data_IF_984254981087
#
_entry.id   IF_984254981087
#
_cell.length_a   1.000
_cell.length_b   1.000
_cell.length_c   1.000
_cell.angle_alpha   90.00
_cell.angle_beta   90.00
_cell.angle_gamma   90.00
#
_symmetry.space_group_name_H-M   'P 1'
#
loop_
_entity.id
_entity.type
_entity.pdbx_description
1 polymer ?
#
# COMPACT_ATOMS: atom_id res chain seq x y z
N UNK A 1 13.09 -12.54 -37.64
CA UNK A 1 11.76 -12.40 -37.35
C UNK A 1 11.22 -11.90 -35.90
N UNK A 2 11.41 -10.43 -36.16
CA UNK A 2 11.48 -9.92 -34.53
C UNK A 2 9.85 -9.76 -34.14
N UNK A 3 9.95 -10.68 -32.92
CA UNK A 3 8.34 -10.55 -31.97
C UNK A 3 8.97 -9.60 -30.52
N UNK A 4 8.94 -8.10 -30.68
CA UNK A 4 9.09 -7.54 -29.70
C UNK A 4 7.29 -7.73 -28.90
N UNK A 5 7.92 -8.77 -28.01
CA UNK A 5 7.41 -8.67 -26.63
C UNK A 5 7.29 -7.03 -25.49
N UNK A 6 6.32 -6.14 -26.13
CA UNK A 6 5.86 -5.32 -25.67
C UNK A 6 5.59 -5.60 -23.70
N UNK A 7 6.90 -5.69 -23.00
CA UNK A 7 6.18 -5.54 -21.81
C UNK A 7 5.55 -4.26 -21.65
N UNK A 8 4.53 -4.58 -20.85
CA UNK A 8 3.52 -3.12 -20.63
C UNK A 8 4.57 -2.91 -19.25
N UNK A 9 5.65 -2.10 -19.94
CA UNK A 9 6.14 -1.17 -18.80
C UNK A 9 5.37 -0.39 -18.34
N UNK A 10 4.76 -0.58 -17.20
CA UNK A 10 3.56 0.66 -15.98
C UNK A 10 5.36 1.60 -15.77
N UNK A 11 4.54 3.04 -16.10
CA UNK A 11 5.39 3.93 -16.52
C UNK A 11 5.68 4.56 -15.11
N UNK A 12 7.08 5.09 -14.75
CA UNK A 12 7.57 5.35 -13.55
C UNK A 12 6.77 6.12 -12.90
N UNK A 13 6.42 6.25 -12.17
CA UNK A 13 5.42 7.06 -11.42
C UNK A 13 6.36 7.91 -10.28
N UNK A 14 6.45 9.47 -10.76
CA UNK A 14 7.46 9.97 -9.94
C UNK A 14 6.87 10.93 -9.27
N UNK A 15 4.94 10.99 -8.87
CA UNK A 15 4.65 11.91 -7.77
C UNK A 15 3.32 10.93 -7.23
N UNK A 16 2.89 10.30 -6.00
CA UNK A 16 1.73 9.81 -5.94
C UNK A 16 0.95 10.59 -4.56
N UNK A 17 -0.28 10.42 -5.05
CA UNK A 17 -1.26 11.00 -3.92
C UNK A 17 -1.86 10.38 -3.07
N UNK A 18 -2.29 10.24 -1.87
CA UNK A 18 -2.96 9.58 -1.19
C UNK A 18 -4.29 9.99 -0.67
N UNK A 19 -5.92 9.20 -1.17
CA UNK A 19 -6.71 9.79 -0.26
C UNK A 19 -7.63 10.64 -1.02
N UNK A 20 -6.81 11.36 -1.86
CA UNK A 20 -7.97 12.43 -3.27
C UNK A 20 -8.67 11.58 -4.09
N UNK A 21 -10.29 11.80 -4.09
CA UNK A 21 -10.51 11.81 -5.18
C UNK A 21 -9.52 12.54 -6.82
N UNK A 22 -10.04 11.40 -7.72
CA UNK A 22 -9.14 11.81 -8.97
C UNK A 22 -9.63 13.51 -9.69
N UNK A 23 -11.26 13.68 -9.48
CA UNK A 23 -11.52 15.03 -9.84
C UNK A 23 -10.63 16.33 -9.17
N UNK A 24 -10.60 15.66 -7.54
CA UNK A 24 -10.25 16.65 -6.86
C UNK A 24 -8.58 16.92 -6.99
N UNK A 25 -7.90 16.03 -7.16
CA UNK A 25 -6.99 15.91 -7.38
C UNK A 25 -5.98 16.42 -8.67
N UNK A 26 -6.70 15.87 -9.84
CA UNK A 26 -6.67 16.49 -11.28
C UNK A 26 -6.99 17.42 -11.34
N UNK A 27 -7.95 17.85 -11.15
CA UNK A 27 -8.16 19.24 -10.93
C UNK A 27 -6.56 20.30 -10.93
N UNK A 28 -6.30 20.02 -8.97
CA UNK A 28 -5.31 20.39 -8.80
C UNK A 28 -3.85 20.06 -9.59
N UNK A 29 -3.97 18.83 -10.09
CA UNK A 29 -2.86 18.68 -11.11
C UNK A 29 -2.48 19.92 -12.25
N UNK A 30 -3.44 19.94 -12.48
CA UNK A 30 -4.25 20.94 -14.42
C UNK A 30 -3.99 22.25 -13.84
N UNK A 31 -4.37 22.52 -12.66
CA UNK A 31 -4.58 23.92 -12.26
C UNK A 31 -2.42 24.63 -12.06
N UNK A 32 -2.03 23.28 -11.68
CA UNK A 32 -0.54 23.92 -10.50
C UNK A 32 0.01 23.15 -11.62
N UNK A 33 0.18 22.20 -11.71
CA UNK A 33 1.11 21.62 -12.36
C UNK A 33 1.14 21.64 -14.27
N UNK A 34 -0.30 21.70 -15.15
CA UNK A 34 -0.59 22.35 -16.33
C UNK A 34 -0.13 20.58 -16.68
N UNK A 35 -0.66 19.65 -16.12
CA UNK A 35 -0.73 18.81 -17.31
C UNK A 35 -1.94 18.03 -17.59
N UNK A 36 -2.16 17.12 -18.44
CA UNK A 36 -3.14 16.74 -19.03
C UNK A 36 -3.81 15.23 -18.97
N UNK A 37 -4.78 15.28 -18.70
CA UNK A 37 -5.81 14.26 -18.09
C UNK A 37 -4.32 12.58 -18.56
N UNK A 38 -4.08 12.10 -19.28
CA UNK A 38 -3.13 11.19 -19.80
C UNK A 38 -2.31 10.90 -18.87
N UNK A 39 -1.44 11.97 -18.26
CA UNK A 39 -0.25 11.94 -17.39
C UNK A 39 -0.35 11.53 -16.37
N UNK A 40 -1.88 11.90 -15.77
CA UNK A 40 -1.72 10.87 -14.57
C UNK A 40 -3.17 9.63 -14.22
N UNK A 41 -3.20 9.01 -13.31
CA UNK A 41 -4.37 7.83 -13.50
C UNK A 41 -4.67 7.69 -12.17
N UNK A 42 -5.92 7.25 -11.37
CA UNK A 42 -6.55 7.45 -10.18
C UNK A 42 -6.98 5.69 -10.00
N UNK A 43 -6.30 5.59 -8.72
CA UNK A 43 -6.64 3.80 -8.45
C UNK A 43 -7.76 4.13 -7.38
N UNK A 44 -8.61 2.93 -7.66
CA UNK A 44 -9.39 2.26 -6.16
C UNK A 44 -8.93 1.83 -4.99
N UNK A 45 -7.90 1.09 -5.70
CA UNK A 45 -7.17 0.22 -4.72
C UNK A 45 -5.47 0.73 -5.01
N UNK A 46 -4.61 0.94 -4.55
CA UNK A 46 -3.01 1.62 -4.23
C UNK A 46 -2.88 0.28 -4.85
N UNK A 47 -2.00 0.63 -6.50
CA UNK A 47 -1.28 -0.33 -7.07
C UNK A 47 0.06 -1.22 -6.21
N UNK A 48 0.85 -0.50 -5.41
CA UNK A 48 1.60 -0.97 -4.53
C UNK A 48 1.10 -2.31 -3.32
N UNK A 49 -0.46 -2.22 -3.43
CA UNK A 49 -0.89 -2.97 -2.76
C UNK A 49 -1.52 -4.03 -3.73
N UNK A 50 -1.68 -4.12 -4.38
CA UNK A 50 -2.37 -5.17 -6.27
C UNK A 50 -1.36 -5.25 -6.23
N UNK A 51 -0.39 -5.10 -7.03
CA UNK A 51 1.19 -5.39 -7.34
C UNK A 51 1.91 -6.86 -6.02
N UNK A 52 1.20 -6.58 -4.65
CA UNK A 52 2.06 -7.37 -3.90
C UNK A 52 1.02 -8.54 -3.45
N UNK A 53 -0.34 -8.22 -3.80
CA UNK A 53 -1.51 -9.42 -4.27
C UNK A 53 -0.99 -10.27 -5.20
N UNK A 54 -0.64 -9.65 -6.22
CA UNK A 54 0.04 -10.07 -7.46
C UNK A 54 1.46 -10.75 -7.59
N UNK A 55 2.26 -10.78 -6.62
CA UNK A 55 3.51 -11.18 -6.31
C UNK A 55 3.58 -12.44 -5.96
N UNK A 56 2.07 -13.23 -5.59
CA UNK A 56 2.00 -14.17 -5.12
C UNK A 56 1.32 -15.33 -6.05
N UNK A 57 1.09 -14.50 -7.30
CA UNK A 57 0.83 -15.13 -8.61
C UNK A 57 1.65 -15.26 -9.49
N UNK A 58 3.40 -14.38 -9.31
CA UNK A 58 4.08 -14.26 -10.59
C UNK A 58 4.98 -15.29 -10.54
N UNK A 59 5.10 -16.85 -9.77
CA UNK A 59 5.88 -17.59 -9.81
C UNK A 59 5.53 -18.83 -9.33
N UNK A 60 5.46 -19.34 -10.18
CA UNK A 60 4.72 -21.07 -10.37
C UNK A 60 4.07 -21.61 -11.62
N UNK A 61 4.80 -22.03 -13.11
CA UNK A 61 4.61 -23.51 -13.29
C UNK A 61 6.22 -23.70 -14.62
N UNK A 62 6.77 -23.91 -13.55
CA UNK A 62 7.90 -24.90 -14.68
C UNK A 62 7.78 -26.46 -14.40
N UNK A 63 7.56 -26.66 -15.74
CA UNK A 63 7.51 -28.58 -16.34
C UNK A 63 7.47 -29.67 -15.28
N UNK A 64 5.82 -30.03 -14.90
CA UNK A 64 6.22 -31.93 -15.20
C UNK A 64 5.00 -32.14 -16.20
N UNK A 65 5.79 -33.32 -17.27
CA UNK A 65 4.70 -33.93 -18.36
C UNK A 65 3.52 -34.92 -18.08
N UNK A 66 2.94 -34.95 -18.81
CA UNK A 66 1.62 -35.41 -19.10
C UNK A 66 0.06 -34.88 -19.13
N UNK A 67 -0.52 -34.86 -20.33
CA UNK A 67 -1.26 -33.69 -20.75
C UNK A 67 -3.03 -33.85 -20.18
N UNK A 68 -2.87 -34.95 -19.86
CA UNK A 68 -4.84 -35.31 -19.38
C UNK A 68 -4.55 -35.45 -17.77
N UNK A 69 -3.70 -36.08 -16.65
CA UNK A 69 -3.56 -35.38 -14.99
C UNK A 69 -3.10 -33.90 -14.95
N UNK A 70 -2.19 -33.65 -16.06
CA UNK A 70 -2.28 -31.73 -15.65
C UNK A 70 -3.53 -30.65 -15.27
N UNK A 71 -4.33 -31.41 -16.25
CA UNK A 71 -5.30 -30.64 -16.53
C UNK A 71 -6.27 -30.73 -15.11
N UNK A 72 -6.42 -31.46 -14.61
CA UNK A 72 -7.57 -31.62 -13.39
C UNK A 72 -6.63 -31.24 -11.98
N UNK A 73 -4.98 -31.76 -12.25
CA UNK A 73 -4.26 -30.86 -10.87
C UNK A 73 -4.31 -29.82 -11.22
N UNK A 74 -4.14 -28.76 -12.09
CA UNK A 74 -3.76 -27.62 -12.77
C UNK A 74 -5.09 -26.88 -12.52
N UNK A 75 -6.54 -27.26 -12.87
CA UNK A 75 -7.65 -26.75 -12.13
C UNK A 75 -7.73 -26.64 -10.69
N UNK A 76 -7.61 -27.94 -9.90
CA UNK A 76 -7.72 -27.63 -8.53
C UNK A 76 -6.82 -26.75 -8.36
N UNK A 77 -5.21 -26.73 -8.69
CA UNK A 77 -4.28 -25.79 -8.04
C UNK A 77 -4.73 -23.96 -8.33
N UNK A 78 -5.38 -24.49 -9.46
CA UNK A 78 -5.96 -23.10 -10.00
C UNK A 78 -6.72 -22.26 -9.43
N UNK A 79 -8.04 -23.28 -8.61
CA UNK A 79 -9.16 -23.10 -8.23
C UNK A 79 -8.69 -22.68 -6.50
N UNK A 80 -7.94 -23.65 -5.82
CA UNK A 80 -7.36 -23.44 -4.46
C UNK A 80 -6.64 -22.36 -4.84
N UNK A 81 -5.50 -21.15 -5.51
CA UNK A 81 -5.33 -20.23 -5.60
C UNK A 81 -6.16 -18.86 -5.76
N UNK A 82 -7.20 -19.62 -6.81
CA UNK A 82 -8.41 -18.25 -6.70
C UNK A 82 -9.05 -18.23 -5.38
N UNK A 83 -9.37 -19.54 -4.63
CA UNK A 83 -9.82 -19.17 -3.06
C UNK A 83 -8.96 -18.43 -2.04
N UNK A 84 -7.85 -18.92 -2.27
CA UNK A 84 -6.90 -18.09 -1.41
C UNK A 84 -6.52 -16.62 -1.91
N UNK A 85 -6.55 -16.21 -2.97
CA UNK A 85 -6.81 -14.59 -3.48
C UNK A 85 -7.85 -14.35 -2.97
N UNK A 86 -9.08 -14.58 -3.09
CA UNK A 86 -10.37 -14.53 -2.46
C UNK A 86 -10.15 -14.09 -0.90
N UNK A 87 -9.71 -14.55 -0.76
CA UNK A 87 -9.71 -15.15 1.30
C UNK A 87 -8.45 -13.99 1.56
N UNK A 88 -7.90 -13.65 0.64
CA UNK A 88 -6.49 -12.58 0.95
C UNK A 88 -7.18 -10.93 0.72
N UNK A 89 -8.03 -10.88 -0.16
CA UNK A 89 -8.81 -10.07 -0.54
C UNK A 89 -9.62 -9.26 0.68
N UNK A 90 -10.03 -10.46 1.74
CA UNK A 90 -11.61 -10.85 2.50
C UNK A 90 -10.15 -9.96 3.99
N UNK A 91 -8.95 -10.72 3.95
CA UNK A 91 -8.08 -9.80 5.14
C UNK A 91 -7.45 -8.82 4.96
N UNK A 92 -7.69 -8.31 3.60
CA UNK A 92 -6.79 -6.70 3.59
C UNK A 92 -8.11 -5.90 3.74
N UNK A 93 -9.28 -5.78 3.37
CA UNK A 93 -10.22 -5.05 3.95
C UNK A 93 -10.84 -5.40 5.49
N UNK A 94 -10.63 -6.92 6.22
CA UNK A 94 -10.71 -6.42 7.35
C UNK A 94 -9.46 -5.32 7.97
N UNK A 95 -8.15 -5.87 7.89
CA UNK A 95 -7.42 -5.29 8.11
C UNK A 95 -7.48 -4.05 8.00
N UNK A 96 -7.52 -2.87 6.77
CA UNK A 96 -7.76 -1.65 6.18
C UNK A 96 -9.08 -1.30 7.20
N UNK A 97 -10.31 -2.20 7.65
CA UNK A 97 -11.17 -1.58 8.14
C UNK A 97 -10.89 -1.41 10.09
N UNK A 98 -9.80 -2.21 10.40
CA UNK A 98 -9.32 -2.10 11.70
C UNK A 98 -8.64 -0.92 11.82
N UNK A 99 -6.93 -1.02 10.66
CA UNK A 99 -6.61 0.11 11.31
C UNK A 99 -7.20 1.29 11.10
N UNK A 100 -8.42 1.49 9.70
CA UNK A 100 -9.25 2.88 9.96
C UNK A 100 -10.03 3.15 11.24
N UNK A 101 -10.72 2.02 11.80
CA UNK A 101 -11.14 2.21 13.50
C UNK A 101 -9.90 2.79 14.28
N UNK A 102 -8.75 2.04 14.34
CA UNK A 102 -7.57 2.83 15.40
C UNK A 102 -7.05 4.00 14.92
N UNK A 103 -7.01 4.48 13.48
CA UNK A 103 -5.96 5.80 12.78
C UNK A 103 -7.75 6.89 12.91
N UNK A 104 -8.93 6.70 13.26
CA UNK A 104 -9.90 7.49 13.13
C UNK A 104 -9.97 7.72 11.95
N UNK A 105 -10.20 6.96 11.08
CA UNK A 105 -10.39 7.08 9.59
C UNK A 105 -9.43 7.49 8.24
N UNK A 106 -7.66 7.51 8.94
CA UNK A 106 -6.61 8.15 8.51
C UNK A 106 -6.58 6.73 6.94
N UNK A 107 -6.44 5.66 7.83
CA UNK A 107 -5.88 4.31 6.54
C UNK A 107 -6.89 3.84 5.54
N UNK A 108 -7.97 4.48 6.03
CA UNK A 108 -9.11 4.22 4.17
C UNK A 108 -8.17 5.69 2.74
N UNK A 109 -7.75 6.51 3.69
CA UNK A 109 -7.41 7.59 2.34
C UNK A 109 -5.77 6.30 1.53
N UNK A 110 -5.55 5.54 2.18
CA UNK A 110 -4.49 4.58 1.33
C UNK A 110 -5.19 3.74 0.47
N UNK A 111 -6.82 3.58 0.50
CA UNK A 111 -7.26 2.66 -0.57
C UNK A 111 -6.99 3.22 -1.89
N UNK A 112 -7.07 4.26 -1.95
CA UNK A 112 -7.13 5.39 -2.96
C UNK A 112 -5.68 6.48 -3.10
N UNK A 113 -5.41 6.21 -4.61
CA UNK A 113 -4.43 6.72 -4.81
C UNK A 113 -3.92 7.07 -6.10
N UNK A 114 -3.69 8.64 -6.22
CA UNK A 114 -3.92 9.19 -7.90
C UNK A 114 -1.85 8.99 -8.19
N UNK A 115 -1.28 8.76 -9.17
CA UNK A 115 -0.56 8.68 -9.89
C UNK A 115 -0.25 9.21 -11.03
N UNK A 116 1.03 10.31 -10.85
CA UNK A 116 1.35 11.33 -11.89
C UNK A 116 2.84 10.51 -12.79
N UNK A 117 2.51 10.45 -13.75
CA UNK A 117 3.50 9.65 -14.68
C UNK A 117 4.38 10.37 -15.41
N UNK A 118 4.37 11.94 -15.60
CA UNK A 118 5.52 12.42 -15.99
C UNK A 118 6.60 12.44 -15.11
N UNK A 119 7.68 12.79 -16.12
CA UNK A 119 9.05 12.42 -15.51
C UNK A 119 9.31 13.99 -14.57
N UNK A 120 9.87 13.85 -13.33
CA UNK A 120 9.92 15.32 -12.86
C UNK A 120 10.87 16.21 -13.63
N UNK A 121 11.85 15.66 -14.71
CA UNK A 121 12.43 16.41 -15.79
C UNK A 121 11.46 17.47 -16.54
N UNK A 122 10.35 17.30 -16.39
CA UNK A 122 9.58 18.46 -17.47
C UNK A 122 8.73 18.85 -16.33
N UNK A 123 8.81 19.11 -15.58
CA UNK A 123 8.29 19.82 -13.93
C UNK A 123 8.37 20.91 -13.55
N UNK A 124 8.21 21.86 -13.76
CA UNK A 124 9.33 22.92 -12.82
C UNK A 124 9.46 22.38 -10.81
N UNK A 125 10.35 22.39 -10.27
CA UNK A 125 10.37 22.25 -9.01
C UNK A 125 9.27 23.35 -7.86
N UNK A 126 9.32 24.49 -8.45
CA UNK A 126 8.62 25.72 -8.03
C UNK A 126 7.26 24.95 -7.53
N UNK A 127 6.70 24.49 -8.89
CA UNK A 127 5.52 23.86 -9.48
C UNK A 127 4.90 22.89 -8.14
N UNK A 128 6.17 22.28 -8.36
CA UNK A 128 5.89 20.56 -7.63
C UNK A 128 5.63 21.40 -5.35
N UNK A 129 6.34 21.92 -6.04
CA UNK A 129 6.19 22.72 -4.40
C UNK A 129 4.79 22.96 -3.75
N UNK A 130 4.49 23.67 -4.27
CA UNK A 130 3.23 24.15 -4.63
C UNK A 130 2.06 23.38 -4.41
N UNK A 131 1.53 22.32 -5.57
CA UNK A 131 1.05 21.16 -5.27
C UNK A 131 1.00 20.26 -4.69
N UNK A 132 2.39 20.14 -4.12
CA UNK A 132 2.90 19.38 -2.79
C UNK A 132 2.11 19.98 -1.80
N UNK A 133 2.12 21.53 -1.53
CA UNK A 133 1.86 22.43 -0.24
C UNK A 133 0.21 21.78 0.13
N UNK A 134 -0.65 22.29 -1.54
CA UNK A 134 -1.84 22.41 -1.70
C UNK A 134 -2.55 21.04 -0.97
N UNK A 135 -1.90 19.81 -1.75
CA UNK A 135 -2.88 18.70 -1.41
C UNK A 135 -2.30 18.04 0.20
N UNK A 136 -1.16 18.68 0.89
CA UNK A 136 -0.92 18.68 2.11
C UNK A 136 -1.98 19.84 3.23
N UNK A 137 -2.18 20.20 2.44
CA UNK A 137 -3.29 21.20 3.24
C UNK A 137 -4.54 20.59 3.46
N UNK A 138 -4.55 20.13 2.16
CA UNK A 138 -6.33 19.39 1.65
C UNK A 138 -6.17 18.36 2.63
N UNK A 139 -5.59 17.35 3.04
CA UNK A 139 -5.53 15.74 3.81
C UNK A 139 -4.94 15.34 2.91
N UNK A 140 -4.04 15.44 2.29
CA UNK A 140 -4.00 14.40 1.57
C UNK A 140 -1.97 13.57 1.79
N UNK A 141 -1.64 12.50 1.70
CA UNK A 141 -0.22 12.12 1.72
C UNK A 141 0.46 12.31 0.75
N UNK A 142 1.27 13.06 0.43
CA UNK A 142 2.43 13.02 -0.77
C UNK A 142 3.30 12.69 -0.85
N UNK A 143 3.65 11.97 -1.63
CA UNK A 143 5.19 11.03 -2.06
C UNK A 143 5.59 11.50 -3.14
N UNK A 144 6.99 12.14 -3.45
CA UNK A 144 7.62 12.74 -4.87
C UNK A 144 8.86 11.60 -4.68
N UNK A 145 9.26 10.82 -5.57
CA UNK A 145 10.49 9.89 -5.65
C UNK A 145 11.56 11.29 -5.79
N UNK A 146 13.08 10.40 -5.30
CA UNK A 146 13.97 11.22 -4.90
C UNK A 146 14.31 11.94 -5.88
N UNK A 147 14.83 13.03 -6.45
CA UNK A 147 15.02 14.03 -7.44
C UNK A 147 16.55 15.04 -7.01
N UNK A 148 17.33 14.86 -6.92
CA UNK A 148 18.26 15.78 -6.67
C UNK A 148 17.76 16.93 -6.64
N UNK A 149 17.66 17.55 -7.64
CA UNK A 149 17.06 19.01 -7.98
C UNK A 149 15.96 19.54 -6.87
N UNK A 150 15.16 18.29 -6.08
CA UNK A 150 14.70 18.75 -5.13
C UNK A 150 15.71 18.87 -3.69
N UNK A 151 15.93 17.88 -3.68
CA UNK A 151 16.83 17.68 -2.06
C UNK A 151 17.17 19.02 -1.77
N UNK A 152 18.21 19.38 -3.03
CA UNK A 152 18.96 21.13 -2.04
C UNK A 152 18.10 21.91 -2.02
N UNK A 153 16.61 22.40 -2.49
CA UNK A 153 16.16 22.97 -2.38
C UNK A 153 14.87 23.76 -1.32
N UNK A 154 14.11 22.71 -0.71
CA UNK A 154 13.36 22.23 0.53
C UNK A 154 13.19 21.01 1.11
N UNK A 155 13.15 21.10 2.68
CA UNK A 155 13.48 20.31 3.34
C UNK A 155 11.86 19.93 3.71
N UNK A 156 11.12 20.64 3.01
CA UNK A 156 9.46 20.23 3.67
C UNK A 156 9.10 19.12 2.91
N UNK A 157 9.45 19.28 1.41
CA UNK A 157 8.76 18.26 0.22
C UNK A 157 9.53 16.67 0.99
N UNK A 158 11.01 16.49 1.28
CA UNK A 158 11.54 15.63 1.76
C UNK A 158 10.82 14.94 3.12
N UNK A 159 10.57 15.99 4.47
CA UNK A 159 9.64 15.60 5.33
C UNK A 159 8.12 15.29 5.19
N UNK A 160 7.15 15.48 4.08
CA UNK A 160 6.65 15.40 3.77
C UNK A 160 6.49 13.70 3.29
N UNK A 161 7.47 13.52 2.04
CA UNK A 161 7.50 12.24 1.49
C UNK A 161 7.93 11.47 2.95
N UNK A 162 8.33 11.53 3.80
CA UNK A 162 9.46 10.52 4.85
C UNK A 162 7.77 10.15 5.73
N UNK A 163 6.66 11.15 5.71
CA UNK A 163 5.99 11.02 6.46
C UNK A 163 4.88 10.02 6.24
N UNK A 164 4.61 9.96 4.41
CA UNK A 164 4.16 9.38 3.56
C UNK A 164 4.58 8.20 3.73
N UNK A 165 5.74 8.00 3.75
CA UNK A 165 6.71 6.13 3.53
C UNK A 165 6.56 5.79 5.02
N UNK A 166 6.72 6.73 5.76
CA UNK A 166 6.00 5.81 7.68
C UNK A 166 4.61 5.55 7.41
N UNK A 167 3.68 6.05 7.33
CA UNK A 167 2.49 6.02 7.13
C UNK A 167 2.08 4.85 6.11
N UNK A 168 2.60 4.38 4.80
CA UNK A 168 2.31 3.59 3.92
C UNK A 168 3.07 2.39 4.34
N UNK A 169 4.02 2.51 4.62
CA UNK A 169 5.14 1.19 5.45
C UNK A 169 4.45 0.99 6.60
N UNK A 170 3.70 1.46 7.76
CA UNK A 170 2.84 0.59 8.63
C UNK A 170 1.89 -0.08 8.21
N UNK A 171 0.96 0.74 7.82
CA UNK A 171 -0.03 -0.31 6.65
C UNK A 171 0.81 -1.69 5.76
N UNK A 172 1.41 -1.36 5.62
CA UNK A 172 2.00 -2.54 4.70
C UNK A 172 2.66 -3.43 5.78
N UNK A 173 3.07 -3.59 6.64
CA UNK A 173 3.75 -3.67 7.66
C UNK A 173 1.98 -4.43 8.34
N UNK A 174 1.83 -3.98 8.68
CA UNK A 174 0.46 -4.67 9.41
C UNK A 174 -0.53 -5.75 8.86
N UNK A 175 -0.30 -5.31 7.32
CA UNK A 175 -1.03 -6.35 6.51
C UNK A 175 0.38 -7.59 6.03
N UNK A 176 1.61 -7.01 6.09
CA UNK A 176 2.14 -8.83 5.93
C UNK A 176 1.93 -9.75 7.12
N UNK A 177 2.05 -8.70 8.51
CA UNK A 177 2.05 -9.44 9.69
C UNK A 177 0.37 -10.23 9.97
N UNK A 178 -0.44 -9.91 9.29
CA UNK A 178 -1.65 -10.73 9.01
C UNK A 178 -2.05 -11.37 8.44
N UNK A 179 -1.52 -11.58 7.26
CA UNK A 179 -1.09 -12.17 6.35
C UNK A 179 -0.36 -13.55 6.46
N UNK A 180 0.57 -13.36 7.15
CA UNK A 180 1.29 -14.56 8.00
C UNK A 180 1.17 -15.05 9.28
N UNK A 181 0.40 -14.05 9.87
CA UNK A 181 -0.48 -14.94 10.96
C UNK A 181 -1.46 -15.52 10.30
N UNK A 182 -2.36 -15.19 9.59
CA UNK A 182 -3.52 -16.27 9.04
C UNK A 182 -2.96 -17.42 8.31
N UNK A 183 -1.53 -17.49 7.48
CA UNK A 183 -0.51 -18.79 7.39
C UNK A 183 -0.65 -19.44 8.16
N UNK A 184 0.06 -18.86 9.62
CA UNK A 184 0.31 -19.70 10.68
C UNK A 184 -0.96 -20.55 11.04
N UNK A 185 -2.19 -19.53 11.04
CA UNK A 185 -3.15 -20.04 11.46
C UNK A 185 -4.07 -21.35 10.74
N UNK A 186 -3.70 -20.72 9.30
CA UNK A 186 -4.12 -22.30 8.20
C UNK A 186 -3.19 -23.82 8.77
N UNK A 187 -1.87 -23.08 8.64
CA UNK A 187 -0.89 -24.42 9.17
C UNK A 187 -1.38 -24.98 10.12
N UNK A 188 -1.55 -23.97 11.50
CA UNK A 188 -2.16 -24.79 12.67
C UNK A 188 -3.16 -25.51 12.11
N UNK A 189 -3.99 -25.14 11.96
CA UNK A 189 -5.76 -25.62 12.19
C UNK A 189 -5.49 -27.04 11.23
N UNK A 190 -4.37 -27.31 10.06
CA UNK A 190 -4.23 -28.53 9.62
C UNK A 190 -3.63 -29.57 10.37
N UNK A 191 -2.82 -28.89 11.44
CA UNK A 191 -2.02 -30.14 12.66
C UNK A 191 -2.89 -30.27 13.24
N UNK A 192 -3.41 -29.23 14.09
CA UNK A 192 -4.58 -29.55 15.56
C UNK A 192 -5.92 -29.47 15.08
N UNK A 193 -6.47 -29.23 14.19
CA UNK A 193 -7.89 -29.57 13.72
C UNK A 193 -8.69 -28.45 14.84
N UNK A 194 -7.76 -27.46 14.81
CA UNK A 194 -8.57 -26.46 15.82
C UNK A 194 -7.94 -25.00 15.79
N UNK A 195 -8.55 -24.03 15.71
CA UNK A 195 -7.74 -22.91 15.45
C UNK A 195 -7.41 -21.95 16.27
N UNK A 196 -6.05 -21.19 16.33
CA UNK A 196 -5.41 -21.06 17.45
C UNK A 196 -6.71 -19.50 18.46
N UNK A 197 -7.04 -19.82 19.07
CA UNK A 197 -7.68 -19.21 20.25
C UNK A 197 -7.34 -18.57 21.60
N UNK A 198 -5.73 -19.18 22.17
CA UNK A 198 -5.69 -19.74 23.28
C UNK A 198 -6.48 -19.80 24.43
N UNK A 199 -7.61 -21.01 24.14
CA UNK A 199 -8.43 -21.53 24.98
C UNK A 199 -8.18 -23.22 24.90
N UNK A 200 -7.93 -23.63 24.07
CA UNK A 200 -7.41 -24.83 24.02
C UNK A 200 -6.86 -25.53 25.53
N UNK A 201 -7.18 -26.37 26.29
CA UNK A 201 -6.72 -26.68 27.31
C UNK A 201 -5.03 -27.38 27.12
N UNK A 202 -4.70 -27.82 26.31
CA UNK A 202 -3.21 -28.65 26.15
C UNK A 202 -2.13 -27.89 25.40
N UNK A 203 -3.02 -26.72 24.54
CA UNK A 203 -1.76 -25.69 23.82
C UNK A 203 -2.18 -24.60 24.22
N UNK A 204 -2.72 -23.87 25.02
CA UNK A 204 -3.13 -22.44 25.31
C UNK A 204 -2.17 -21.83 25.49
N UNK A 205 -1.17 -22.01 26.08
CA UNK A 205 -0.34 -21.29 26.38
C UNK A 205 0.77 -21.35 25.41
N UNK A 206 0.60 -22.00 24.40
CA UNK A 206 1.59 -21.68 23.27
C UNK A 206 0.83 -20.41 22.53
N UNK A 207 -0.59 -21.12 22.09
CA UNK A 207 -1.35 -20.29 21.62
C UNK A 207 -1.43 -18.65 21.81
N UNK A 208 -1.73 -18.44 23.02
CA UNK A 208 -1.63 -17.40 23.59
C UNK A 208 -0.05 -16.32 23.56
N UNK A 209 0.85 -17.54 23.43
CA UNK A 209 1.94 -16.35 23.23
C UNK A 209 2.12 -16.19 21.63
N UNK A 210 1.52 -16.92 20.55
CA UNK A 210 1.62 -16.61 19.64
C UNK A 210 0.79 -15.35 19.29
N UNK A 211 -0.27 -15.85 19.74
CA UNK A 211 -1.76 -14.60 19.39
C UNK A 211 -1.03 -12.83 19.89
N UNK A 212 -0.21 -12.88 21.29
CA UNK A 212 0.58 -11.80 21.93
C UNK A 212 1.61 -11.28 21.07
N UNK A 213 2.23 -12.73 20.26
CA UNK A 213 3.61 -12.08 19.65
C UNK A 213 2.77 -11.03 18.32
N UNK A 214 1.85 -11.93 17.59
CA UNK A 214 1.57 -11.34 16.23
C UNK A 214 1.27 -10.31 16.90
N UNK A 215 0.21 -10.07 17.80
CA UNK A 215 -0.53 -8.58 18.29
C UNK A 215 0.10 -7.50 18.93
N UNK A 216 1.53 -7.67 19.32
CA UNK A 216 2.68 -6.87 19.36
C UNK A 216 2.94 -5.93 17.77
N UNK A 217 3.48 -7.29 16.95
CA UNK A 217 4.05 -6.44 15.56
C UNK A 217 2.64 -6.11 14.79
N UNK A 218 1.83 -6.33 15.18
CA UNK A 218 0.38 -5.74 14.25
C UNK A 218 0.40 -4.18 14.75
N UNK A 219 0.91 -4.24 16.22
CA UNK A 219 0.35 -2.97 16.74
C UNK A 219 1.54 -2.14 16.32
N UNK A 220 3.03 -2.41 16.54
CA UNK A 220 4.62 -1.96 16.07
C UNK A 220 3.65 -0.98 14.30
N UNK A 221 3.18 -1.77 13.91
CA UNK A 221 2.48 -1.35 12.18
C UNK A 221 1.61 -0.02 12.62
N UNK A 222 0.57 -0.24 13.52
CA UNK A 222 -0.40 0.70 13.95
C UNK A 222 0.38 2.37 14.28
N UNK A 223 1.92 1.95 15.30
CA UNK A 223 2.29 2.88 15.83
C UNK A 223 3.02 3.85 14.37
N UNK A 224 3.69 3.07 13.49
CA UNK A 224 4.11 3.24 12.54
C UNK A 224 3.22 4.28 11.54
N UNK A 225 2.17 3.93 11.56
CA UNK A 225 1.71 4.12 10.66
C UNK A 225 0.85 5.67 11.26
N UNK A 226 0.81 5.83 12.41
CA UNK A 226 -0.02 7.34 13.40
C UNK A 226 1.04 7.84 13.72
N UNK A 227 2.26 7.57 13.91
CA UNK A 227 3.42 8.54 13.38
C UNK A 227 3.09 9.24 12.51
N UNK A 228 3.25 8.17 11.32
CA UNK A 228 2.98 8.91 9.62
C UNK A 228 1.72 10.25 9.53
N UNK A 229 0.84 9.70 10.10
CA UNK A 229 0.07 10.59 10.49
C UNK A 229 0.19 11.99 11.52
N UNK A 230 0.67 11.76 12.50
CA UNK A 230 0.94 12.99 12.99
C UNK A 230 2.16 13.51 12.86
N UNK A 231 2.79 13.45 11.97
CA UNK A 231 4.01 14.09 11.15
C UNK A 231 3.62 14.93 10.57
N UNK A 232 2.82 14.06 9.26
CA UNK A 232 1.82 14.80 8.20
C UNK A 232 1.09 16.10 8.78
N UNK A 233 0.19 16.10 9.82
CA UNK A 233 -0.75 17.04 10.41
C UNK A 233 0.65 17.84 11.02
N UNK A 234 1.64 17.77 11.56
CA UNK A 234 2.41 18.86 12.09
C UNK A 234 3.01 19.93 10.77
N UNK A 235 3.66 18.92 9.63
CA UNK A 235 3.78 19.90 9.28
C UNK A 235 2.78 20.43 8.31
N UNK A 236 1.64 20.22 8.14
CA UNK A 236 0.41 20.88 7.43
C UNK A 236 -0.03 22.57 8.61
N UNK A 237 0.17 21.96 9.71
CA UNK A 237 -0.05 23.11 10.31
C UNK A 237 0.70 24.09 10.75
N UNK A 238 2.28 23.90 10.14
CA UNK A 238 3.64 24.38 10.07
C UNK A 238 3.34 25.53 8.88
N UNK A 239 2.58 24.96 7.54
CA UNK A 239 2.13 25.53 6.40
C UNK A 239 0.94 26.33 6.24
N UNK A 240 0.37 26.32 7.19
CA UNK A 240 -0.65 26.89 7.69
C UNK A 240 -0.23 28.83 8.44
N UNK A 241 0.55 28.36 9.48
CA UNK A 241 1.08 29.18 10.21
C UNK A 241 1.31 30.56 8.97
N UNK A 242 0.42 31.77 8.81
CA UNK A 242 1.81 32.78 8.16
C UNK A 242 3.13 33.14 8.50
N UNK A 243 3.95 33.02 7.86
CA UNK A 243 5.15 33.68 8.07
C UNK A 243 5.00 34.93 8.43
N UNK A 244 5.22 34.92 9.81
CA UNK A 244 5.82 36.28 11.04
C UNK A 244 6.91 36.67 10.49
#
# INVERSE_FOLDING_TARGET
MSTNEKEEIVPKTTIRVYGGKKETVGESVNQTLGLRDDQYYSTWISLGVMKRFAFLFEGGVESAGSIGGLVLMFIVLVITLLFFALWQFVVFFLVIAVLTLLSGGAAAKFLRATYITTPLDNIDVVKIQEFVKIQVREGHFVRVDEDPRIEGKDDTIHRISQATKIFKNGIQFSLVVATIFLIVQVLYWFMNHHWITGSHPITGESEILILVAFGIFFLAGVLAMDLGVLLRRRIANSLQRPLE
#
